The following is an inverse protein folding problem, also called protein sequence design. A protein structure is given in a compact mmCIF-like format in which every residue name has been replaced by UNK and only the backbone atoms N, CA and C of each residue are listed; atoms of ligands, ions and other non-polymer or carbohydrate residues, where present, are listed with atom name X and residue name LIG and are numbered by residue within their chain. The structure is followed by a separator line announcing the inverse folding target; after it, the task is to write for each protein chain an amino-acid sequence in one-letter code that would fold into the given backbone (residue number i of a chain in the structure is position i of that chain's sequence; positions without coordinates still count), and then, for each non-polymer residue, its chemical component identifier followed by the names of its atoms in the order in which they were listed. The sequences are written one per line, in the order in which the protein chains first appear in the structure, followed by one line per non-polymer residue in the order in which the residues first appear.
data_IF_055040798285
#
_entry.id   IF_055040798285
#
_cell.length_a   1.000
_cell.length_b   1.000
_cell.length_c   1.000
_cell.angle_alpha   90.00
_cell.angle_beta   90.00
_cell.angle_gamma   90.00
#
_symmetry.space_group_name_H-M   'P 1'
#
loop_
_entity.id
_entity.type
_entity.pdbx_description
1 polymer ?
#
# COMPACT_ATOMS: atom_id res chain seq x y z
N UNK A 1 -44.64 98.10 -7.66
CA UNK A 1 -43.75 97.54 -6.83
C UNK A 1 -42.43 96.66 -7.24
N UNK A 2 -41.68 96.66 -8.36
CA UNK A 2 -41.32 95.10 -8.66
C UNK A 2 -39.64 95.06 -8.25
N UNK A 3 -39.24 94.31 -7.16
CA UNK A 3 -37.69 94.45 -6.34
C UNK A 3 -36.93 92.94 -7.64
N UNK A 4 -36.37 93.75 -8.51
CA UNK A 4 -35.43 93.06 -9.27
C UNK A 4 -34.21 92.38 -8.17
N UNK A 5 -34.24 91.39 -8.62
CA UNK A 5 -33.25 90.12 -7.82
C UNK A 5 -31.85 90.09 -8.57
N UNK A 6 -31.00 90.65 -8.65
CA UNK A 6 -29.85 90.25 -9.77
C UNK A 6 -28.91 89.13 -8.95
N UNK A 7 -29.05 88.42 -10.54
CA UNK A 7 -28.21 87.00 -10.01
C UNK A 7 -27.04 87.47 -10.34
N UNK A 8 -26.17 86.78 -9.32
CA UNK A 8 -24.50 87.14 -9.42
C UNK A 8 -24.29 86.04 -10.22
N UNK A 9 -23.50 85.82 -11.17
CA UNK A 9 -23.14 84.56 -12.35
C UNK A 9 -21.60 84.62 -11.66
N UNK A 10 -21.69 83.54 -11.04
CA UNK A 10 -20.31 83.31 -10.53
C UNK A 10 -19.42 82.58 -11.68
N UNK A 11 -18.37 83.15 -12.36
CA UNK A 11 -17.43 82.22 -13.11
C UNK A 11 -16.48 81.43 -12.76
N UNK A 12 -16.84 80.21 -12.86
CA UNK A 12 -15.96 78.89 -12.59
C UNK A 12 -14.87 79.60 -13.04
N UNK A 13 -13.62 79.70 -12.59
CA UNK A 13 -12.48 79.98 -13.41
C UNK A 13 -11.55 77.96 -13.50
N UNK A 14 -11.85 78.38 -14.82
CA UNK A 14 -10.90 77.28 -15.70
C UNK A 14 -10.01 77.29 -15.24
N UNK A 15 -9.00 76.08 -13.98
CA UNK A 15 -7.53 75.72 -14.30
C UNK A 15 -7.34 75.59 -15.09
N UNK A 16 -6.29 75.96 -15.26
CA UNK A 16 -5.15 75.97 -16.65
C UNK A 16 -4.46 74.57 -16.06
N UNK A 17 -4.58 73.47 -16.55
CA UNK A 17 -4.20 72.71 -16.63
C UNK A 17 -2.01 72.79 -16.18
N UNK A 18 -1.55 73.14 -15.11
CA UNK A 18 -0.19 73.19 -14.90
C UNK A 18 0.51 71.59 -15.87
N UNK A 19 1.47 71.71 -17.03
CA UNK A 19 1.76 71.35 -17.44
C UNK A 19 2.96 70.72 -16.47
N UNK A 20 2.61 69.08 -16.15
CA UNK A 20 3.30 68.11 -15.22
C UNK A 20 4.99 68.19 -15.75
N UNK A 21 5.52 69.01 -15.17
CA UNK A 21 7.07 68.93 -15.76
C UNK A 21 7.93 67.41 -15.94
N UNK A 22 8.19 67.35 -16.59
CA UNK A 22 9.04 65.76 -17.43
C UNK A 22 9.28 65.07 -15.80
N UNK A 23 10.08 65.29 -14.57
CA UNK A 23 10.38 64.68 -13.81
C UNK A 23 9.56 64.44 -13.05
N UNK A 24 8.47 65.27 -13.11
CA UNK A 24 6.97 64.55 -11.98
C UNK A 24 6.48 63.53 -13.06
N UNK A 25 6.40 63.58 -14.14
CA UNK A 25 6.24 62.18 -14.60
C UNK A 25 7.31 60.71 -14.89
N UNK A 26 8.40 61.17 -14.84
CA UNK A 26 9.37 60.20 -14.67
C UNK A 26 9.44 59.62 -12.83
N UNK A 27 9.13 60.67 -12.29
CA UNK A 27 8.78 60.06 -10.42
C UNK A 27 7.62 59.18 -10.65
N UNK A 28 6.05 59.53 -11.15
CA UNK A 28 4.92 58.68 -11.19
C UNK A 28 5.34 57.61 -11.86
N UNK A 29 5.67 57.66 -13.08
CA UNK A 29 6.13 56.25 -13.99
C UNK A 29 7.19 55.20 -13.29
N UNK A 30 8.11 55.78 -12.46
CA UNK A 30 8.96 54.85 -11.86
C UNK A 30 8.14 54.36 -10.55
N UNK A 31 7.15 55.03 -9.65
CA UNK A 31 6.49 54.87 -8.77
C UNK A 31 5.47 53.38 -9.12
N UNK A 32 4.91 53.91 -10.61
CA UNK A 32 3.86 53.00 -11.42
C UNK A 32 5.03 51.65 -11.43
N UNK A 33 5.68 51.85 -12.20
CA UNK A 33 6.68 50.20 -12.29
C UNK A 33 7.32 49.86 -11.05
N UNK A 34 7.35 50.34 -9.74
CA UNK A 34 7.26 49.73 -8.71
C UNK A 34 5.86 49.16 -8.18
N UNK A 35 5.18 49.94 -8.12
CA UNK A 35 3.66 48.98 -7.69
C UNK A 35 3.76 47.96 -8.39
N UNK A 36 3.16 48.26 -10.19
CA UNK A 36 3.06 46.73 -11.04
C UNK A 36 4.57 45.90 -9.91
N UNK A 37 5.60 45.79 -10.17
CA UNK A 37 6.50 44.87 -9.34
C UNK A 37 6.20 44.07 -8.20
N UNK A 38 5.63 45.43 -7.06
CA UNK A 38 4.92 44.90 -6.17
C UNK A 38 3.93 43.52 -5.84
N UNK A 39 3.03 44.20 -6.91
CA UNK A 39 1.67 42.97 -7.06
C UNK A 39 2.25 42.12 -7.59
N UNK A 40 2.92 42.24 -8.77
CA UNK A 40 3.25 41.11 -9.46
C UNK A 40 4.10 40.01 -8.37
N UNK A 41 5.27 40.65 -7.50
CA UNK A 41 5.36 39.39 -7.14
C UNK A 41 4.54 39.56 -5.57
N UNK A 42 3.54 39.75 -5.46
CA UNK A 42 2.41 39.61 -4.11
C UNK A 42 1.64 38.30 -5.14
N UNK A 43 1.54 38.87 -6.43
CA UNK A 43 0.43 37.47 -6.85
C UNK A 43 1.17 36.18 -7.00
N UNK A 44 3.10 36.02 -7.42
CA UNK A 44 3.60 35.53 -7.33
C UNK A 44 3.84 34.47 -5.98
N UNK A 45 3.67 35.15 -4.58
CA UNK A 45 3.76 34.53 -3.75
C UNK A 45 2.37 33.84 -3.06
N UNK A 46 3.38 32.30 -3.36
CA UNK A 46 2.34 31.39 -2.71
C UNK A 46 1.85 31.41 -1.45
N UNK A 47 0.62 31.50 -0.94
CA UNK A 47 0.11 31.83 0.33
C UNK A 47 0.63 30.66 1.04
N UNK A 48 0.86 30.62 2.42
CA UNK A 48 1.55 29.44 3.09
C UNK A 48 0.36 29.06 3.64
N UNK A 49 -0.22 27.52 3.59
CA UNK A 49 -1.38 26.74 3.62
C UNK A 49 -1.29 26.39 5.02
N UNK A 50 -1.55 26.52 5.88
CA UNK A 50 -1.96 25.72 7.41
C UNK A 50 -2.96 24.82 7.06
N UNK A 51 -2.65 23.18 8.11
CA UNK A 51 -3.48 22.22 7.97
C UNK A 51 -3.23 22.42 9.76
N UNK A 52 -4.39 21.91 10.18
CA UNK A 52 -4.90 21.60 11.77
C UNK A 52 -4.50 19.42 11.98
N UNK A 53 -3.95 19.71 12.79
CA UNK A 53 -3.91 18.39 13.39
C UNK A 53 -4.60 17.54 13.96
N UNK A 54 -4.85 16.34 13.41
CA UNK A 54 -6.24 15.72 14.22
C UNK A 54 -5.38 14.32 14.93
N UNK A 55 -6.51 13.69 15.78
CA UNK A 55 -5.84 12.21 16.31
C UNK A 55 -6.36 11.39 14.71
N UNK A 56 -5.19 10.31 14.35
CA UNK A 56 -5.88 9.54 13.32
C UNK A 56 -5.24 7.94 13.35
N UNK A 57 -5.23 7.40 12.60
CA UNK A 57 -5.02 5.75 12.62
C UNK A 57 -4.66 5.52 10.74
N UNK A 58 -3.71 4.78 10.80
CA UNK A 58 -3.18 4.58 9.74
C UNK A 58 -3.13 2.70 10.06
N UNK A 59 -3.60 2.21 8.66
CA UNK A 59 -3.60 0.56 8.91
C UNK A 59 -2.52 0.56 7.75
N UNK A 60 -1.41 -0.06 8.40
CA UNK A 60 -0.32 -0.32 7.54
C UNK A 60 -0.65 -1.94 6.85
N UNK A 61 -1.52 -1.76 5.69
CA UNK A 61 -1.11 -2.93 5.10
C UNK A 61 0.15 -3.33 3.67
N UNK A 62 0.46 -4.73 4.41
CA UNK A 62 1.45 -5.37 3.81
C UNK A 62 0.89 -6.59 2.90
N UNK A 63 1.17 -6.43 1.44
CA UNK A 63 1.29 -7.42 0.52
C UNK A 63 1.95 -8.57 0.71
N UNK A 64 1.49 -9.74 0.74
CA UNK A 64 2.20 -11.23 1.16
C UNK A 64 2.38 -11.71 -0.22
N UNK A 65 2.54 -12.84 -0.18
CA UNK A 65 2.62 -14.20 -0.97
C UNK A 65 2.84 -15.26 -0.23
N UNK A 66 1.32 -16.04 -0.33
CA UNK A 66 1.05 -17.02 0.62
C UNK A 66 1.24 -18.39 0.34
N UNK A 67 1.47 -19.70 0.15
CA UNK A 67 1.43 -21.62 -0.59
C UNK A 67 0.07 -21.52 -0.10
N UNK A 68 -1.29 -22.15 -0.74
CA UNK A 68 -1.75 -22.54 0.05
C UNK A 68 -2.06 -24.30 -0.27
N UNK A 69 -2.05 -24.70 1.37
CA UNK A 69 -2.05 -25.89 1.45
C UNK A 69 -3.43 -26.25 1.77
N UNK A 70 -3.31 -27.53 1.11
CA UNK A 70 -4.91 -27.78 0.93
C UNK A 70 -4.84 -29.60 1.38
N UNK A 71 -6.22 -30.27 2.36
CA UNK A 71 -6.16 -31.65 2.12
C UNK A 71 -6.49 -32.61 0.51
N UNK A 72 -5.32 -32.62 -0.12
CA UNK A 72 -6.06 -32.70 -1.83
C UNK A 72 -5.79 -34.40 -1.80
N UNK A 73 -6.37 -35.20 -2.71
CA UNK A 73 -6.47 -36.50 -2.77
C UNK A 73 -5.85 -36.20 -4.53
N UNK A 74 -4.91 -36.80 -4.93
CA UNK A 74 -4.79 -37.29 -6.50
C UNK A 74 -5.32 -38.38 -7.02
N UNK A 75 -6.25 -37.54 -8.39
CA UNK A 75 -6.83 -38.75 -8.91
C UNK A 75 -5.88 -39.79 -9.75
N UNK A 76 -5.80 -40.90 -10.23
CA UNK A 76 -4.99 -41.15 -10.54
C UNK A 76 -5.90 -42.75 -12.05
N UNK A 77 -5.88 -41.86 -13.05
CA UNK A 77 -6.60 -43.31 -13.92
C UNK A 77 -6.22 -44.60 -13.83
N UNK A 78 -7.06 -45.47 -13.79
CA UNK A 78 -6.59 -46.83 -14.26
C UNK A 78 -6.99 -47.22 -15.73
N UNK A 79 -6.86 -46.30 -16.59
CA UNK A 79 -6.96 -47.16 -17.77
C UNK A 79 -6.09 -46.43 -18.81
N UNK A 80 -5.55 -46.88 -19.58
CA UNK A 80 -4.95 -46.54 -20.76
C UNK A 80 -6.42 -45.66 -22.08
N UNK A 81 -5.80 -44.52 -22.66
CA UNK A 81 -6.79 -43.99 -23.73
C UNK A 81 -7.18 -42.62 -23.71
N UNK A 82 -7.87 -42.01 -24.61
CA UNK A 82 -8.12 -40.23 -24.50
C UNK A 82 -9.10 -40.12 -23.57
N UNK A 83 -8.83 -39.05 -22.47
CA UNK A 83 -9.27 -38.46 -21.64
C UNK A 83 -10.30 -37.61 -22.23
N UNK A 84 -11.13 -37.37 -21.67
CA UNK A 84 -12.73 -36.58 -21.86
C UNK A 84 -13.55 -36.42 -20.46
N UNK A 85 -13.23 -34.98 -20.18
CA UNK A 85 -13.74 -34.42 -18.57
C UNK A 85 -15.42 -33.99 -18.37
N UNK A 86 -16.33 -34.31 -17.61
CA UNK A 86 -17.36 -33.62 -18.09
C UNK A 86 -17.42 -32.63 -17.00
N UNK A 87 -17.03 -32.68 -15.78
CA UNK A 87 -17.49 -31.12 -14.74
C UNK A 87 -16.34 -30.82 -15.05
N UNK A 88 -17.11 -29.03 -14.63
CA UNK A 88 -15.84 -27.86 -14.46
C UNK A 88 -14.98 -27.98 -13.54
N UNK A 89 -13.25 -27.43 -13.75
CA UNK A 89 -12.67 -27.67 -12.34
C UNK A 89 -12.92 -26.58 -11.62
N UNK A 90 -12.34 -26.46 -10.46
CA UNK A 90 -13.12 -25.63 -9.69
C UNK A 90 -14.69 -26.02 -8.61
N UNK A 91 -15.80 -27.05 -9.73
CA UNK A 91 -16.75 -27.50 -9.06
C UNK A 91 -17.14 -28.56 -7.98
N UNK A 92 -18.05 -28.29 -7.14
CA UNK A 92 -18.02 -29.40 -6.38
C UNK A 92 -18.74 -31.03 -6.96
N UNK A 93 -18.15 -31.92 -6.50
CA UNK A 93 -18.23 -33.48 -7.24
C UNK A 93 -18.45 -33.99 -5.45
N UNK A 94 -19.33 -35.26 -5.70
CA UNK A 94 -19.66 -36.35 -5.02
C UNK A 94 -19.16 -37.21 -5.26
N UNK A 95 -18.89 -38.41 -4.69
CA UNK A 95 -18.04 -39.87 -4.58
C UNK A 95 -18.71 -40.28 -5.73
N UNK A 96 -19.96 -40.32 -6.05
CA UNK A 96 -20.39 -41.12 -7.81
C UNK A 96 -20.47 -40.15 -8.70
N UNK A 97 -20.00 -38.90 -8.82
CA UNK A 97 -20.19 -38.17 -9.99
C UNK A 97 -19.00 -38.26 -10.49
N UNK A 98 -19.34 -39.00 -11.92
CA UNK A 98 -18.66 -39.03 -13.30
C UNK A 98 -17.81 -37.64 -13.85
N UNK A 99 -16.60 -38.11 -13.00
CA UNK A 99 -15.46 -36.56 -13.71
C UNK A 99 -15.57 -37.15 -15.12
N UNK A 100 -14.78 -37.76 -15.33
CA UNK A 100 -13.61 -38.20 -16.67
C UNK A 100 -14.48 -39.46 -16.94
N UNK A 101 -14.20 -39.63 -18.06
CA UNK A 101 -14.12 -41.10 -19.43
C UNK A 101 -12.90 -41.45 -19.61
N UNK A 102 -12.37 -42.32 -19.92
CA UNK A 102 -11.27 -42.95 -20.48
C UNK A 102 -12.19 -43.98 -21.78
N UNK A 103 -11.54 -43.02 -22.89
CA UNK A 103 -11.76 -43.58 -24.45
C UNK A 103 -10.78 -44.77 -24.80
N UNK A 104 -10.39 -45.80 -24.87
CA UNK A 104 -9.60 -47.02 -25.32
C UNK A 104 -9.25 -46.95 -26.90
N UNK A 105 -10.49 -46.77 -27.31
CA UNK A 105 -10.36 -46.68 -29.15
C UNK A 105 -10.11 -45.52 -29.88
N UNK A 106 -10.26 -44.52 -29.04
CA UNK A 106 -9.98 -43.19 -30.00
C UNK A 106 -10.77 -42.71 -30.67
N UNK A 107 -12.22 -43.43 -30.58
CA UNK A 107 -13.32 -43.06 -31.78
C UNK A 107 -14.15 -42.40 -31.27
N UNK A 108 -14.41 -41.79 -29.94
CA UNK A 108 -15.34 -41.08 -29.50
C UNK A 108 -15.82 -39.76 -30.30
N UNK A 109 -14.37 -38.83 -30.26
CA UNK A 109 -14.40 -38.12 -31.06
C UNK A 109 -15.40 -38.09 -32.28
N UNK A 110 -14.84 -38.72 -33.34
CA UNK A 110 -15.17 -38.85 -34.64
C UNK A 110 -16.54 -39.67 -34.67
N UNK A 111 -17.31 -40.12 -33.68
CA UNK A 111 -18.68 -40.87 -33.70
C UNK A 111 -19.51 -39.50 -33.31
N UNK A 112 -18.73 -38.95 -32.44
CA UNK A 112 -20.06 -37.87 -32.17
C UNK A 112 -19.79 -36.70 -33.62
N UNK A 113 -18.75 -36.08 -33.96
CA UNK A 113 -18.64 -35.70 -35.11
C UNK A 113 -19.89 -36.14 -35.98
N UNK A 114 -19.75 -37.06 -36.23
CA UNK A 114 -20.20 -38.09 -37.60
C UNK A 114 -21.92 -38.39 -36.91
N UNK A 115 -22.48 -37.75 -35.90
CA UNK A 115 -23.98 -38.09 -35.41
C UNK A 115 -23.85 -36.06 -35.80
N UNK A 116 -24.85 -35.88 -36.54
CA UNK A 116 -25.75 -34.42 -37.00
C UNK A 116 -26.02 -34.26 -35.75
N UNK A 117 -25.39 -33.71 -34.83
CA UNK A 117 -25.86 -33.12 -33.59
C UNK A 117 -26.46 -32.21 -34.25
N UNK A 118 -28.17 -32.27 -34.21
CA UNK A 118 -28.10 -30.48 -35.04
C UNK A 118 -28.78 -29.86 -33.88
N UNK A 119 -28.64 -28.49 -34.19
CA UNK A 119 -28.61 -27.39 -33.74
C UNK A 119 -28.88 -27.03 -31.81
N UNK A 120 -27.82 -27.36 -31.41
CA UNK A 120 -28.07 -27.38 -29.87
C UNK A 120 -28.39 -26.27 -29.19
N UNK A 121 -29.85 -26.13 -29.32
CA UNK A 121 -30.19 -25.23 -28.38
C UNK A 121 -29.92 -25.01 -26.72
N UNK A 122 -28.30 -24.53 -26.85
CA UNK A 122 -27.70 -23.86 -25.58
C UNK A 122 -28.66 -23.23 -25.29
N UNK A 123 -29.21 -23.38 -23.80
CA UNK A 123 -29.70 -23.31 -22.48
C UNK A 123 -29.15 -21.61 -22.24
N UNK A 124 -30.34 -20.68 -21.88
CA UNK A 124 -30.04 -19.53 -21.01
C UNK A 124 -29.29 -19.30 -20.34
N UNK A 125 -29.22 -20.18 -18.88
CA UNK A 125 -28.24 -20.59 -18.42
C UNK A 125 -26.82 -20.95 -18.34
N UNK A 126 -26.36 -22.18 -19.55
CA UNK A 126 -25.60 -22.15 -20.28
C UNK A 126 -24.41 -20.81 -20.80
N UNK A 127 -25.45 -20.22 -21.60
CA UNK A 127 -25.06 -19.22 -22.18
C UNK A 127 -24.63 -17.83 -20.87
N UNK A 128 -25.22 -17.89 -20.20
CA UNK A 128 -25.16 -16.52 -19.02
C UNK A 128 -24.03 -17.19 -17.95
N UNK A 129 -23.45 -18.37 -17.64
CA UNK A 129 -22.58 -18.67 -17.36
C UNK A 129 -21.12 -18.62 -18.12
N UNK A 130 -20.98 -18.78 -19.68
CA UNK A 130 -20.19 -18.09 -20.37
C UNK A 130 -19.79 -16.73 -19.98
N UNK A 131 -21.13 -15.74 -19.66
CA UNK A 131 -21.46 -14.08 -20.05
C UNK A 131 -20.84 -13.97 -18.91
N UNK A 132 -20.44 -14.70 -17.71
CA UNK A 132 -20.69 -14.17 -16.61
C UNK A 132 -18.83 -14.27 -16.48
N UNK A 133 -17.87 -15.40 -17.09
CA UNK A 133 -16.48 -15.50 -16.59
C UNK A 133 -15.89 -14.12 -17.61
N UNK A 134 -16.82 -13.90 -18.70
CA UNK A 134 -16.10 -13.00 -19.68
C UNK A 134 -16.11 -11.83 -19.35
N UNK A 135 -16.95 -11.52 -18.31
CA UNK A 135 -17.62 -10.01 -17.58
C UNK A 135 -16.64 -9.97 -16.46
N UNK A 136 -16.53 -11.48 -15.12
CA UNK A 136 -15.41 -11.20 -14.68
C UNK A 136 -14.09 -11.04 -15.07
N UNK A 137 -13.55 -11.54 -15.91
CA UNK A 137 -12.13 -11.29 -16.18
C UNK A 137 -12.44 -9.90 -16.77
N UNK A 138 -12.98 -9.45 -17.59
CA UNK A 138 -12.86 -7.71 -17.64
C UNK A 138 -13.09 -6.85 -16.76
N UNK A 139 -13.41 -7.06 -15.57
CA UNK A 139 -13.60 -6.90 -14.36
C UNK A 139 -12.61 -6.85 -13.34
N UNK A 140 -11.39 -7.98 -13.69
CA UNK A 140 -10.06 -7.97 -13.19
C UNK A 140 -9.00 -8.09 -13.93
N UNK A 141 -9.22 -7.40 -15.22
CA UNK A 141 -8.00 -7.51 -16.50
C UNK A 141 -7.30 -6.77 -15.40
N UNK A 142 -5.92 -6.90 -15.58
CA UNK A 142 -4.64 -5.92 -15.47
C UNK A 142 -3.55 -6.01 -16.75
N UNK A 143 -2.85 -5.32 -17.23
CA UNK A 143 -1.73 -4.65 -17.90
C UNK A 143 -0.66 -5.53 -17.55
N UNK A 144 -0.61 -5.28 -15.98
CA UNK A 144 0.36 -6.18 -15.20
C UNK A 144 0.49 -7.37 -14.78
N UNK A 145 -0.61 -8.30 -14.72
CA UNK A 145 -1.06 -9.57 -14.51
C UNK A 145 -0.96 -10.78 -16.22
N UNK A 146 0.24 -10.76 -16.88
CA UNK A 146 -0.28 -11.28 -17.92
C UNK A 146 -0.61 -12.94 -17.76
N UNK A 147 -0.49 -13.24 -16.43
CA UNK A 147 -1.17 -14.58 -15.92
C UNK A 147 -2.68 -15.20 -16.12
N UNK A 148 -3.07 -13.97 -15.78
CA UNK A 148 -4.56 -13.93 -15.78
C UNK A 148 -5.32 -14.34 -17.08
N UNK A 149 -4.33 -13.77 -18.15
CA UNK A 149 -4.63 -14.16 -19.42
C UNK A 149 -5.13 -15.67 -19.80
N UNK A 150 -3.80 -16.20 -19.24
CA UNK A 150 -4.05 -17.83 -19.48
C UNK A 150 -4.83 -18.85 -18.71
N UNK A 151 -4.89 -18.07 -17.67
CA UNK A 151 -6.31 -19.01 -16.60
C UNK A 151 -7.65 -18.13 -16.89
N UNK A 152 -7.75 -17.11 -17.55
CA UNK A 152 -9.03 -16.78 -18.31
C UNK A 152 -9.22 -17.95 -19.22
N UNK A 153 -8.28 -17.91 -20.17
CA UNK A 153 -8.21 -19.15 -21.38
C UNK A 153 -9.00 -20.60 -20.88
N UNK A 154 -8.19 -20.98 -20.01
CA UNK A 154 -8.51 -22.05 -19.54
C UNK A 154 -10.08 -22.25 -18.81
N UNK A 155 -10.20 -21.17 -17.87
CA UNK A 155 -11.94 -21.20 -17.55
C UNK A 155 -12.84 -21.23 -18.86
N UNK A 156 -12.50 -20.26 -19.61
CA UNK A 156 -13.25 -20.54 -20.90
C UNK A 156 -13.31 -21.71 -21.50
N UNK A 157 -12.29 -22.30 -22.21
CA UNK A 157 -12.28 -23.36 -22.51
C UNK A 157 -12.26 -24.78 -21.72
N UNK A 158 -12.65 -24.52 -20.27
CA UNK A 158 -13.01 -25.60 -19.50
C UNK A 158 -14.93 -25.24 -19.54
N UNK A 159 -15.71 -24.29 -19.48
CA UNK A 159 -16.70 -23.63 -19.82
C UNK A 159 -17.54 -24.24 -21.28
N UNK A 160 -16.35 -24.21 -22.30
CA UNK A 160 -16.97 -24.73 -23.57
C UNK A 160 -16.77 -26.18 -23.51
N UNK A 161 -15.94 -26.63 -22.86
CA UNK A 161 -16.08 -28.47 -22.97
C UNK A 161 -17.13 -28.68 -22.02
N UNK A 162 -17.68 -28.28 -20.96
CA UNK A 162 -18.66 -28.81 -20.36
C UNK A 162 -20.35 -28.86 -20.60
N UNK A 163 -20.33 -27.32 -21.89
CA UNK A 163 -21.17 -27.69 -22.87
C UNK A 163 -21.16 -28.52 -23.58
N UNK A 164 -20.47 -28.55 -24.59
CA UNK A 164 -20.11 -29.74 -25.17
C UNK A 164 -20.33 -31.36 -24.75
N UNK A 165 -19.42 -31.18 -23.43
CA UNK A 165 -19.26 -32.93 -22.60
C UNK A 165 -21.10 -33.21 -21.90
N UNK A 166 -21.32 -32.15 -21.58
CA UNK A 166 -22.79 -32.58 -21.06
C UNK A 166 -23.86 -32.93 -22.07
N UNK A 167 -24.06 -32.44 -23.47
CA UNK A 167 -24.54 -33.44 -24.87
C UNK A 167 -23.88 -34.80 -25.25
N UNK A 168 -22.77 -34.51 -24.76
CA UNK A 168 -22.10 -35.65 -25.10
C UNK A 168 -22.19 -37.10 -23.86
N UNK A 169 -22.54 -36.86 -22.61
CA UNK A 169 -23.22 -37.35 -21.25
C UNK A 169 -24.53 -38.04 -21.72
N UNK A 170 -25.14 -37.12 -22.00
CA UNK A 170 -26.52 -37.61 -22.16
C UNK A 170 -26.83 -38.47 -23.58
N UNK A 171 -26.38 -38.33 -24.92
CA UNK A 171 -25.98 -38.74 -26.03
C UNK A 171 -25.18 -40.22 -25.39
N UNK A 172 -24.02 -40.14 -24.38
CA UNK A 172 -23.96 -41.75 -24.06
C UNK A 172 -24.82 -42.71 -23.24
N UNK A 173 -25.53 -41.76 -22.37
CA UNK A 173 -26.69 -42.74 -21.65
C UNK A 173 -27.60 -43.49 -23.02
N UNK A 174 -27.33 -42.99 -23.77
CA UNK A 174 -28.59 -43.22 -24.93
C UNK A 174 -27.78 -44.56 -25.86
N UNK A 175 -26.20 -44.32 -26.02
CA UNK A 175 -25.48 -45.67 -26.96
C UNK A 175 -25.00 -46.24 -26.31
N UNK A 176 -24.79 -46.28 -24.66
CA UNK A 176 -24.71 -47.74 -23.83
C UNK A 176 -25.90 -48.22 -23.95
N UNK A 177 -26.48 -48.73 -24.86
CA UNK A 177 -27.24 -49.71 -25.22
C UNK A 177 -26.67 -50.28 -26.99
N UNK A 178 -25.84 -50.07 -27.40
CA UNK A 178 -25.67 -50.54 -28.73
C UNK A 178 -24.14 -50.13 -28.33
N UNK A 179 -23.54 -51.50 -28.57
CA UNK A 179 -21.86 -52.07 -29.46
C UNK A 179 -20.63 -50.80 -28.72
N UNK A 180 -21.22 -50.07 -28.14
CA UNK A 180 -19.74 -49.26 -27.31
C UNK A 180 -19.03 -49.33 -26.28
N UNK A 181 -20.40 -50.01 -25.24
CA UNK A 181 -20.28 -50.29 -23.73
C UNK A 181 -19.43 -51.08 -23.13
N UNK A 182 -17.83 -51.47 -23.84
CA UNK A 182 -16.86 -51.83 -23.49
C UNK A 182 -15.53 -51.26 -23.79
N UNK A 183 -15.73 -49.89 -24.61
CA UNK A 183 -14.44 -49.17 -24.85
C UNK A 183 -14.12 -47.51 -24.47
N UNK A 184 -15.19 -47.43 -23.68
CA UNK A 184 -15.12 -46.13 -23.08
C UNK A 184 -15.46 -46.18 -21.83
N UNK A 185 -14.62 -45.89 -20.46
CA UNK A 185 -14.52 -46.65 -19.19
C UNK A 185 -15.13 -44.96 -18.56
N UNK A 186 -16.03 -44.91 -17.88
CA UNK A 186 -16.44 -44.07 -17.03
C UNK A 186 -15.90 -44.02 -15.73
N UNK A 187 -14.97 -42.90 -15.53
CA UNK A 187 -14.45 -42.42 -13.87
C UNK A 187 -15.14 -41.46 -13.09
N UNK A 188 -15.37 -41.72 -11.84
CA UNK A 188 -16.07 -41.22 -10.62
C UNK A 188 -15.28 -40.54 -10.18
N UNK A 189 -15.40 -39.01 -9.13
CA UNK A 189 -14.14 -38.66 -8.40
C UNK A 189 -13.88 -39.52 -7.24
N UNK A 190 -14.56 -40.48 -6.86
CA UNK A 190 -14.02 -41.51 -5.57
C UNK A 190 -14.42 -40.95 -3.97
N UNK A 191 -13.89 -39.63 -4.18
CA UNK A 191 -13.84 -38.42 -2.81
C UNK A 191 -14.95 -37.68 -3.23
N UNK A 192 -15.04 -36.73 -2.21
CA UNK A 192 -15.87 -35.67 -2.20
C UNK A 192 -15.38 -34.30 -2.03
N UNK A 193 -15.38 -33.36 -3.09
CA UNK A 193 -14.74 -32.25 -2.63
C UNK A 193 -14.83 -31.43 -3.84
N UNK A 194 -14.11 -30.60 -3.96
CA UNK A 194 -13.49 -29.66 -5.38
C UNK A 194 -12.73 -30.42 -6.73
N UNK A 195 -12.68 -30.18 -7.44
CA UNK A 195 -12.52 -30.81 -8.49
C UNK A 195 -11.11 -29.95 -8.88
N UNK A 196 -9.97 -30.52 -9.19
CA UNK A 196 -8.72 -29.74 -10.16
C UNK A 196 -7.98 -30.36 -10.76
N UNK A 197 -7.69 -30.08 -12.39
CA UNK A 197 -7.19 -30.86 -13.32
C UNK A 197 -5.94 -30.72 -13.28
N UNK A 198 -5.18 -30.51 -12.34
CA UNK A 198 -4.00 -30.19 -12.35
C UNK A 198 -3.05 -30.69 -10.82
N UNK A 199 -2.15 -31.06 -11.15
CA UNK A 199 -0.98 -31.41 -10.36
C UNK A 199 0.36 -30.64 -10.03
N UNK A 200 0.70 -30.35 -9.03
CA UNK A 200 2.06 -29.85 -8.76
C UNK A 200 3.19 -30.01 -7.68
N UNK A 201 2.90 -31.05 -7.31
CA UNK A 201 3.75 -31.80 -6.67
C UNK A 201 3.89 -31.45 -5.09
N UNK A 202 2.72 -30.85 -4.58
CA UNK A 202 2.48 -30.10 -3.32
C UNK A 202 0.98 -30.49 -2.44
N UNK A 203 0.47 -31.66 -3.05
CA UNK A 203 -0.61 -32.19 -2.71
C UNK A 203 -0.76 -32.42 -1.28
N UNK A 204 0.98 -32.77 -0.94
CA UNK A 204 0.91 -33.60 0.78
C UNK A 204 1.50 -32.56 1.35
N UNK A 205 2.31 -31.80 0.95
CA UNK A 205 2.89 -30.61 1.55
C UNK A 205 2.56 -30.15 3.31
N UNK A 206 3.39 -30.13 4.06
CA UNK A 206 3.14 -29.88 5.27
C UNK A 206 3.73 -28.36 5.62
N UNK A 207 3.12 -27.64 6.48
CA UNK A 207 3.41 -26.58 6.80
C UNK A 207 4.53 -26.58 7.42
N UNK A 208 5.06 -27.46 7.92
CA UNK A 208 6.66 -28.17 8.54
C UNK A 208 7.21 -28.22 7.96
N UNK A 209 7.13 -28.53 6.27
CA UNK A 209 8.02 -28.86 5.45
C UNK A 209 8.34 -27.50 4.24
N UNK A 210 7.68 -25.95 4.52
CA UNK A 210 7.73 -25.29 3.43
C UNK A 210 9.11 -24.79 4.22
N UNK A 211 9.77 -24.36 2.86
CA UNK A 211 10.89 -23.31 3.24
C UNK A 211 11.05 -22.49 2.25
N UNK A 212 12.25 -21.70 2.07
CA UNK A 212 12.02 -20.76 1.74
C UNK A 212 12.13 -20.76 -0.33
N UNK A 213 12.54 -22.38 -0.59
CA UNK A 213 12.32 -22.81 -1.97
C UNK A 213 11.33 -23.10 -2.51
N UNK A 214 10.75 -23.22 -1.63
CA UNK A 214 8.53 -23.16 -2.07
C UNK A 214 8.13 -22.05 -2.70
N UNK A 215 8.54 -20.78 -2.08
CA UNK A 215 8.06 -19.62 -2.89
C UNK A 215 8.79 -19.64 -3.79
N UNK A 216 9.47 -19.87 -4.81
CA UNK A 216 9.93 -19.88 -6.12
C UNK A 216 9.27 -20.05 -6.98
N UNK A 217 8.10 -18.77 -7.37
CA UNK A 217 7.25 -19.35 -8.56
C UNK A 217 7.94 -19.37 -9.72
N UNK A 218 9.12 -19.05 -10.21
CA UNK A 218 9.58 -19.46 -11.51
C UNK A 218 10.13 -21.32 -11.68
N UNK A 219 10.15 -21.70 -10.65
CA UNK A 219 10.57 -23.62 -10.76
C UNK A 219 9.59 -24.11 -10.24
N UNK A 220 8.49 -23.07 -9.80
CA UNK A 220 7.09 -23.79 -9.92
C UNK A 220 6.57 -24.72 -11.30
N UNK A 221 6.37 -25.72 -11.78
CA UNK A 221 5.63 -26.80 -12.38
C UNK A 221 4.45 -27.19 -11.86
N UNK A 222 3.22 -26.82 -13.04
CA UNK A 222 1.90 -27.50 -12.75
C UNK A 222 1.87 -28.44 -13.97
N UNK A 223 1.39 -29.29 -13.63
CA UNK A 223 1.27 -30.34 -14.84
C UNK A 223 -0.36 -30.72 -14.84
N UNK A 224 -0.63 -29.96 -16.25
CA UNK A 224 -2.14 -30.71 -16.45
C UNK A 224 -2.43 -31.47 -17.48
N UNK A 225 -3.11 -32.79 -17.57
CA UNK A 225 -3.50 -33.36 -19.17
C UNK A 225 -5.15 -32.24 -19.11
N UNK A 226 -5.00 -32.73 -20.51
CA UNK A 226 -5.98 -31.67 -21.84
C UNK A 226 -7.33 -32.58 -21.93
N UNK A 227 -8.33 -32.26 -21.91
CA UNK A 227 -9.48 -32.99 -22.83
C UNK A 227 -9.05 -33.27 -24.10
N UNK A 228 -8.87 -34.67 -24.41
CA UNK A 228 -8.93 -35.87 -25.39
C UNK A 228 -6.98 -36.36 -25.62
N UNK A 229 -6.85 -35.70 -24.83
CA UNK A 229 -4.91 -35.78 -24.64
C UNK A 229 -5.15 -37.60 -24.10
N UNK A 230 -3.65 -38.15 -24.80
CA UNK A 230 -3.72 -39.77 -24.81
C UNK A 230 -2.81 -39.77 -23.25
N UNK A 231 -3.75 -40.79 -22.43
CA UNK A 231 -3.36 -41.01 -20.95
C UNK A 231 -2.78 -42.74 -21.08
N UNK A 232 -1.83 -42.72 -19.82
CA UNK A 232 -1.47 -43.80 -19.49
C UNK A 232 -1.81 -44.49 -18.09
N UNK A 233 -2.39 -45.40 -17.95
CA UNK A 233 -2.64 -46.08 -16.77
C UNK A 233 -1.94 -46.02 -15.55
N UNK A 234 -2.43 -45.31 -14.19
CA UNK A 234 -1.96 -44.54 -13.10
C UNK A 234 -1.24 -43.40 -13.59
N UNK A 235 -1.24 -42.82 -14.39
CA UNK A 235 -1.16 -40.79 -14.61
C UNK A 235 -2.25 -40.56 -14.25
N UNK A 236 -1.55 -39.38 -13.25
CA UNK A 236 -2.47 -38.22 -12.31
C UNK A 236 -3.13 -37.79 -14.00
N UNK A 237 -4.40 -37.45 -13.77
CA UNK A 237 -5.47 -36.48 -14.56
C UNK A 237 -6.13 -35.80 -13.86
N UNK A 238 -6.14 -35.31 -12.55
CA UNK A 238 -6.45 -34.29 -11.44
C UNK A 238 -5.95 -34.57 -9.77
N UNK A 239 -6.75 -33.91 -9.25
CA UNK A 239 -6.88 -33.92 -7.93
C UNK A 239 -8.44 -33.69 -6.85
N UNK A 240 -8.46 -33.77 -6.15
CA UNK A 240 -9.73 -33.40 -5.33
C UNK A 240 -9.19 -32.67 -3.88
N UNK A 241 -9.53 -31.42 -4.17
CA UNK A 241 -9.76 -30.92 -2.33
C UNK A 241 -11.37 -31.28 -2.14
N UNK A 242 -10.50 -32.49 -0.46
CA UNK A 242 -11.96 -33.03 0.11
C UNK A 242 -12.11 -32.31 1.55
N UNK A 243 -11.36 -31.34 2.13
CA UNK A 243 -11.78 -30.27 2.86
C UNK A 243 -12.16 -29.06 3.28
N UNK A 244 -13.07 -28.28 3.27
CA UNK A 244 -12.93 -26.69 3.03
C UNK A 244 -11.92 -25.91 4.33
N UNK A 245 -11.17 -26.64 5.57
CA UNK A 245 -10.29 -26.01 6.04
C UNK A 245 -9.39 -26.04 5.01
N UNK A 246 -8.69 -24.97 4.83
CA UNK A 246 -7.13 -25.12 4.37
C UNK A 246 -6.20 -23.70 5.07
N UNK A 247 -5.00 -23.92 4.80
CA UNK A 247 -3.98 -23.28 5.43
C UNK A 247 -3.00 -22.14 4.09
N UNK A 248 -2.93 -20.92 4.85
CA UNK A 248 -1.97 -20.27 3.52
C UNK A 248 -0.68 -20.05 4.50
N UNK A 249 0.18 -20.57 3.88
CA UNK A 249 1.80 -20.23 4.74
C UNK A 249 2.17 -19.07 4.63
N UNK A 250 2.73 -18.14 4.89
CA UNK A 250 3.74 -16.75 4.42
C UNK A 250 5.13 -16.48 4.83
N UNK A 251 6.27 -16.14 3.96
CA UNK A 251 7.07 -15.67 4.84
C UNK A 251 7.08 -14.38 5.54
N UNK A 252 7.26 -14.07 6.58
CA UNK A 252 7.44 -12.58 7.77
C UNK A 252 8.33 -12.61 8.26
N UNK A 253 8.03 -11.60 8.79
CA UNK A 253 9.44 -10.63 9.38
C UNK A 253 9.14 -11.20 11.15
N UNK A 254 10.11 -11.32 11.60
CA UNK A 254 10.05 -12.50 13.13
C UNK A 254 9.61 -10.54 13.52
N UNK A 255 9.95 -9.51 13.83
CA UNK A 255 9.08 -8.45 14.63
C UNK A 255 7.42 -8.25 14.46
N UNK A 256 7.21 -8.69 13.44
CA UNK A 256 5.70 -8.97 12.92
C UNK A 256 5.11 -10.43 13.42
N UNK A 257 5.86 -11.09 12.80
CA UNK A 257 5.66 -12.85 13.14
C UNK A 257 5.07 -12.52 15.30
N UNK A 258 5.92 -12.10 15.84
CA UNK A 258 5.72 -11.82 17.39
C UNK A 258 4.54 -11.29 18.14
N UNK A 259 4.34 -9.83 16.56
CA UNK A 259 3.00 -9.34 16.75
C UNK A 259 1.79 -10.04 16.86
N UNK A 260 1.72 -10.59 15.90
CA UNK A 260 0.63 -11.04 15.18
C UNK A 260 0.38 -12.89 16.03
N UNK A 261 1.25 -13.20 16.42
CA UNK A 261 1.26 -14.51 17.30
C UNK A 261 0.45 -13.89 18.80
N UNK A 262 0.51 -12.89 19.35
CA UNK A 262 0.36 -13.13 20.50
C UNK A 262 -1.36 -12.49 20.11
N UNK A 263 -1.64 -11.77 19.21
CA UNK A 263 -3.35 -11.91 18.83
C UNK A 263 -4.25 -13.38 18.35
N UNK A 264 -3.28 -14.06 18.25
CA UNK A 264 -3.65 -15.46 17.79
C UNK A 264 -4.76 -15.50 16.68
N UNK A 265 -5.12 -14.43 15.82
CA UNK A 265 -6.51 -14.27 14.84
C UNK A 265 -5.56 -12.66 14.20
N UNK A 266 -5.98 -13.18 13.06
CA UNK A 266 -5.70 -11.81 12.22
C UNK A 266 -6.15 -11.78 11.04
N UNK A 267 -7.08 -10.47 10.84
CA UNK A 267 -8.06 -10.42 9.35
C UNK A 267 -7.10 -9.62 8.38
N UNK A 268 -7.39 -10.68 7.34
CA UNK A 268 -6.39 -10.11 5.92
C UNK A 268 -7.33 -10.04 4.98
N UNK A 269 -6.95 -9.57 3.67
CA UNK A 269 -7.69 -9.48 2.48
C UNK A 269 -7.37 -10.08 1.29
N UNK A 270 -7.79 -10.99 0.41
CA UNK A 270 -7.69 -11.72 -0.84
C UNK A 270 -7.40 -10.16 -1.61
N UNK A 271 -6.35 -10.54 -2.15
CA UNK A 271 -5.98 -9.35 -3.11
C UNK A 271 -6.99 -9.79 -4.95
N UNK A 272 -7.08 -11.35 -4.64
CA UNK A 272 -8.11 -12.02 -6.29
C UNK A 272 -9.56 -11.95 -5.86
N UNK A 273 -10.05 -11.54 -4.77
CA UNK A 273 -11.39 -11.41 -5.00
C UNK A 273 -11.73 -10.16 -4.11
N UNK A 274 -10.73 -9.11 -3.68
CA UNK A 274 -10.83 -8.04 -2.66
C UNK A 274 -11.48 -8.33 -1.51
N UNK A 275 -12.11 -9.80 -1.08
CA UNK A 275 -12.88 -10.05 0.12
C UNK A 275 -11.88 -9.73 1.60
N UNK A 276 -12.15 -9.59 2.74
CA UNK A 276 -11.78 -9.94 3.50
C UNK A 276 -12.29 -11.08 5.01
N UNK A 277 -11.00 -11.91 5.65
CA UNK A 277 -11.38 -13.16 6.25
C UNK A 277 -10.48 -12.95 7.50
N UNK A 278 -11.07 -13.63 8.50
CA UNK A 278 -10.14 -14.04 9.49
C UNK A 278 -9.37 -14.81 9.80
N UNK A 279 -8.51 -15.15 9.67
CA UNK A 279 -7.41 -16.21 9.95
C UNK A 279 -6.95 -16.54 11.46
N UNK A 280 -6.58 -18.19 11.43
CA UNK A 280 -5.64 -17.96 12.57
C UNK A 280 -4.58 -18.34 12.56
N UNK A 281 -3.52 -17.56 13.30
CA UNK A 281 -2.26 -17.86 13.38
C UNK A 281 -1.22 -18.71 13.62
N UNK A 282 -0.44 -19.50 13.64
CA UNK A 282 0.65 -20.06 14.18
C UNK A 282 1.87 -19.93 13.25
N UNK A 283 3.06 -19.43 14.56
CA UNK A 283 4.37 -18.91 13.88
C UNK A 283 4.90 -20.16 13.78
N UNK A 284 5.61 -20.37 13.09
CA UNK A 284 7.05 -21.40 12.36
C UNK A 284 8.10 -21.14 12.31
N UNK A 285 8.97 -21.18 13.56
CA UNK A 285 10.63 -20.74 13.12
C UNK A 285 11.23 -21.98 12.58
N UNK A 286 11.90 -21.59 11.26
CA UNK A 286 12.84 -22.39 10.64
C UNK A 286 14.39 -22.13 10.38
N UNK A 287 15.12 -23.23 10.07
CA UNK A 287 16.60 -22.62 10.12
C UNK A 287 16.68 -21.26 8.94
N UNK A 288 15.92 -21.09 7.79
CA UNK A 288 15.56 -20.25 6.53
C UNK A 288 14.55 -19.28 6.96
N UNK A 289 14.06 -19.15 7.64
CA UNK A 289 13.08 -18.10 7.93
C UNK A 289 11.97 -18.16 9.38
N UNK A 290 11.40 -17.03 9.38
CA UNK A 290 10.23 -17.69 10.17
C UNK A 290 8.85 -17.37 9.25
N UNK A 291 8.54 -17.95 9.23
CA UNK A 291 6.58 -17.95 8.59
C UNK A 291 5.71 -18.18 9.26
N UNK A 292 4.13 -17.68 8.65
CA UNK A 292 3.16 -17.77 9.64
C UNK A 292 2.00 -18.54 8.87
N UNK A 293 1.45 -19.66 9.64
CA UNK A 293 0.55 -20.17 9.08
C UNK A 293 -0.95 -19.54 9.29
N UNK A 294 -1.52 -19.09 8.43
CA UNK A 294 -2.97 -19.08 8.72
C UNK A 294 -3.97 -19.82 8.12
N UNK A 295 -4.38 -19.91 9.31
CA UNK A 295 -5.63 -21.27 8.98
C UNK A 295 -7.03 -20.46 8.70
N UNK A 296 -7.82 -20.84 7.41
CA UNK A 296 -9.22 -20.27 7.24
C UNK A 296 -10.30 -21.79 7.06
N UNK A 297 -11.69 -21.89 6.95
CA UNK A 297 -12.48 -22.55 7.15
C UNK A 297 -13.35 -21.99 6.52
N UNK A 298 -13.13 -21.05 5.25
CA UNK A 298 -14.15 -20.83 4.51
C UNK A 298 -13.14 -20.54 3.57
N UNK A 299 -14.22 -19.94 1.91
CA UNK A 299 -13.25 -19.23 0.74
C UNK A 299 -12.27 -20.65 0.06
N UNK A 300 -12.79 -21.67 0.61
CA UNK A 300 -11.48 -22.60 -0.30
C UNK A 300 -11.80 -22.47 -1.39
N UNK A 301 -13.32 -22.65 -1.88
CA UNK A 301 -13.68 -22.67 -3.19
C UNK A 301 -13.02 -21.80 -4.16
N UNK A 302 -12.64 -20.46 -4.11
CA UNK A 302 -12.28 -19.67 -4.68
C UNK A 302 -10.80 -19.39 -5.27
N UNK A 303 -9.97 -20.14 -4.15
CA UNK A 303 -8.68 -21.02 -4.02
C UNK A 303 -8.21 -21.97 -4.41
N UNK A 304 -8.96 -23.16 -4.53
CA UNK A 304 -9.40 -24.37 -4.84
C UNK A 304 -7.87 -25.00 -5.98
N UNK A 305 -7.73 -23.82 -7.16
CA UNK A 305 -6.99 -23.72 -8.15
C UNK A 305 -5.75 -23.09 -8.20
N UNK A 306 -5.49 -22.34 -7.08
CA UNK A 306 -4.57 -21.82 -6.81
C UNK A 306 -3.28 -22.35 -6.14
N UNK A 307 -1.81 -22.11 -6.44
CA UNK A 307 -0.97 -22.56 -5.17
C UNK A 307 -0.84 -21.70 -4.49
N UNK A 308 -0.21 -20.13 -5.22
CA UNK A 308 0.30 -19.20 -5.05
C UNK A 308 -1.11 -18.34 -4.59
N UNK A 309 -1.43 -17.49 -3.63
CA UNK A 309 -2.68 -16.52 -3.37
C UNK A 309 -1.71 -15.26 -1.84
N UNK A 310 -2.15 -14.41 -3.29
CA UNK A 310 -1.95 -13.10 -2.52
C UNK A 310 -3.11 -12.25 -1.45
N UNK A 311 -1.85 -11.84 -0.30
CA UNK A 311 -3.05 -11.04 0.59
C UNK A 311 -2.22 -9.77 1.13
N UNK A 312 -3.06 -9.43 1.54
CA UNK A 312 -2.66 -7.91 2.25
C UNK A 312 -3.54 -8.39 3.93
N UNK A 313 -2.03 -8.10 4.56
CA UNK A 313 -2.26 -8.36 6.33
C UNK A 313 -3.02 -7.05 6.54
N UNK A 314 -4.35 -7.33 7.23
CA UNK A 314 -4.78 -5.47 8.09
C UNK A 314 -4.31 -6.16 9.44
N UNK A 315 -3.39 -5.45 9.54
CA UNK A 315 -3.13 -5.03 10.93
C UNK A 315 -3.40 -3.84 11.67
N UNK A 316 -3.68 -4.19 13.03
CA UNK A 316 -4.07 -2.83 13.61
C UNK A 316 -3.65 -1.57 13.56
N UNK A 317 -4.50 -0.68 13.80
CA UNK A 317 -4.12 0.86 12.95
C UNK A 317 -3.39 1.41 14.04
N UNK A 318 -1.79 1.91 13.68
CA UNK A 318 -1.26 3.07 14.21
C UNK A 318 -1.99 3.85 14.55
N UNK A 319 -2.02 4.28 16.13
CA UNK A 319 -2.79 5.44 16.32
C UNK A 319 -1.66 7.10 16.80
N UNK A 320 -1.70 7.55 16.33
CA UNK A 320 -1.53 8.96 16.88
C UNK A 320 -1.82 10.39 16.08
N UNK A 321 -0.79 11.18 15.90
CA UNK A 321 -1.31 12.48 14.92
C UNK A 321 -1.19 12.32 13.91
N UNK A 322 -2.10 12.77 12.98
CA UNK A 322 -2.31 12.36 11.47
C UNK A 322 -1.65 13.65 10.97
N UNK A 323 -0.52 13.52 9.78
CA UNK A 323 0.20 14.82 9.14
C UNK A 323 0.44 14.83 7.80
N UNK A 324 0.12 15.40 6.86
CA UNK A 324 0.42 15.48 5.61
C UNK A 324 1.73 14.93 5.16
N UNK A 325 2.71 14.29 4.41
CA UNK A 325 4.49 13.99 4.34
C UNK A 325 4.40 14.99 3.70
N UNK A 326 4.06 15.90 2.93
CA UNK A 326 4.61 17.54 2.50
C UNK A 326 4.53 17.79 3.72
N UNK A 327 4.41 17.78 5.01
CA UNK A 327 4.63 18.97 5.88
C UNK A 327 5.80 18.58 6.35
N UNK A 328 6.61 17.60 6.25
CA UNK A 328 7.74 16.97 6.91
C UNK A 328 8.65 18.04 6.55
N UNK A 329 9.73 18.06 7.45
CA UNK A 329 10.86 18.87 6.96
C UNK A 329 12.00 18.05 7.66
N UNK A 330 13.72 18.30 7.13
CA UNK A 330 14.54 17.78 7.49
C UNK A 330 15.60 19.43 7.95
N UNK A 331 15.80 19.21 9.41
CA UNK A 331 16.86 21.02 9.58
C UNK A 331 17.85 20.31 10.13
N UNK A 332 18.85 20.62 10.20
CA UNK A 332 20.20 20.48 10.80
C UNK A 332 20.20 21.81 11.72
N UNK A 333 21.11 20.90 13.12
CA UNK A 333 21.23 21.18 14.35
C UNK A 333 23.01 21.23 15.03
N UNK A 334 23.09 22.37 15.64
CA UNK A 334 24.04 22.00 16.14
C UNK A 334 23.79 21.07 17.84
N UNK A 335 25.08 20.09 17.70
CA UNK A 335 24.46 18.93 19.00
C UNK A 335 25.44 19.80 19.68
N UNK A 336 24.97 20.06 21.48
CA UNK A 336 25.83 20.33 22.44
C UNK A 336 25.93 19.62 23.45
N UNK A 337 27.07 18.93 24.00
CA UNK A 337 27.14 18.01 25.11
C UNK A 337 26.32 18.93 26.77
N UNK A 338 25.19 17.85 27.27
CA UNK A 338 24.86 18.77 28.42
C UNK A 338 25.05 19.58 29.27
N UNK A 339 26.97 18.73 29.42
CA UNK A 339 27.80 19.33 30.36
C UNK A 339 27.79 21.06 29.65
N UNK A 340 28.08 21.82 28.81
CA UNK A 340 28.06 22.61 28.18
C UNK A 340 26.79 23.64 28.05
N UNK A 341 25.83 23.11 28.51
CA UNK A 341 24.36 23.82 28.44
C UNK A 341 24.17 24.30 29.97
N UNK A 342 23.80 25.53 30.05
CA UNK A 342 23.18 25.99 31.34
C UNK A 342 21.73 26.90 31.27
N UNK A 343 21.19 26.85 32.61
CA UNK A 343 20.02 27.88 32.67
C UNK A 343 20.49 28.95 33.11
N UNK A 344 20.35 30.32 32.70
CA UNK A 344 20.57 31.64 32.64
C UNK A 344 19.30 32.75 32.07
N UNK A 345 20.57 33.87 32.00
CA UNK A 345 19.61 35.16 32.09
C UNK A 345 18.48 34.96 32.85
N UNK A 346 17.59 36.10 32.41
CA UNK A 346 16.35 36.73 32.70
C UNK A 346 14.96 35.61 32.87
N UNK A 347 15.20 34.72 31.88
CA UNK A 347 13.82 34.35 31.60
C UNK A 347 14.16 32.62 32.14
N UNK A 348 15.74 32.38 32.70
CA UNK A 348 16.01 30.89 32.84
C UNK A 348 16.07 30.03 31.60
N UNK A 349 16.16 30.36 30.43
CA UNK A 349 16.18 29.50 29.33
C UNK A 349 17.51 28.76 29.42
N UNK A 350 17.50 27.78 28.89
CA UNK A 350 19.08 27.31 28.22
C UNK A 350 19.60 27.83 27.40
N UNK A 351 20.70 27.84 27.46
CA UNK A 351 22.05 28.57 27.38
C UNK A 351 22.99 28.63 27.22
N UNK A 352 24.81 28.57 26.62
CA UNK A 352 25.83 28.88 26.25
C UNK A 352 26.46 29.41 27.20
N UNK A 353 27.94 29.56 27.67
CA UNK A 353 28.94 30.39 27.90
C UNK A 353 29.73 30.70 27.01
N UNK A 354 29.99 31.71 25.64
CA UNK A 354 30.13 31.45 24.43
C UNK A 354 31.32 32.61 24.66
N UNK A 355 32.81 32.79 24.45
CA UNK A 355 33.94 32.80 24.13
C UNK A 355 33.99 34.44 23.21
N UNK A 356 33.67 35.78 23.98
CA UNK A 356 34.25 36.64 23.54
C UNK A 356 35.41 37.48 23.42
N UNK A 357 35.66 38.25 22.69
CA UNK A 357 37.42 39.28 22.89
C UNK A 357 36.79 40.54 23.20
N UNK A 358 36.99 41.12 24.13
CA UNK A 358 36.60 42.76 24.38
C UNK A 358 37.50 43.77 24.02
N UNK A 359 37.31 45.02 23.79
CA UNK A 359 37.99 45.84 23.40
C UNK A 359 39.52 45.80 23.34
N UNK A 360 39.87 45.43 24.24
CA UNK A 360 41.37 45.01 25.00
C UNK A 360 41.87 43.74 24.45
N UNK A 361 41.54 43.09 23.67
CA UNK A 361 42.04 41.57 23.65
C UNK A 361 41.87 40.48 24.45
N UNK A 362 41.25 40.56 25.51
CA UNK A 362 41.09 39.20 26.39
C UNK A 362 39.83 38.98 26.32
N UNK A 363 39.87 37.70 26.63
CA UNK A 363 38.57 36.46 26.60
C UNK A 363 37.91 36.87 27.63
N UNK A 364 36.40 36.77 27.47
CA UNK A 364 34.93 37.31 27.87
C UNK A 364 34.33 36.51 28.01
N UNK A 365 33.41 35.85 28.71
CA UNK A 365 32.76 34.60 28.42
C UNK A 365 31.70 35.54 28.70
N UNK A 366 30.25 35.22 27.62
CA UNK A 366 29.09 35.65 27.94
C UNK A 366 28.44 34.68 28.26
N UNK A 367 26.93 34.76 28.87
CA UNK A 367 25.42 33.62 28.42
C UNK A 367 24.91 34.15 27.31
N UNK A 368 25.08 33.22 26.40
CA UNK A 368 23.77 33.20 24.80
C UNK A 368 22.97 32.22 24.89
N UNK A 369 21.66 32.86 24.84
CA UNK A 369 20.60 32.31 25.09
C UNK A 369 20.17 31.50 23.74
N UNK A 370 20.05 30.00 23.86
CA UNK A 370 19.79 29.12 22.33
C UNK A 370 18.55 28.59 22.94
N UNK A 371 17.53 28.49 21.54
CA UNK A 371 16.81 27.99 21.79
C UNK A 371 17.04 26.06 21.27
N UNK A 372 16.08 25.20 22.24
CA UNK A 372 16.09 23.92 22.12
C UNK A 372 15.34 23.18 21.53
N UNK A 373 15.37 22.56 20.70
CA UNK A 373 14.69 21.69 19.51
C UNK A 373 14.67 20.03 19.65
N UNK A 374 15.04 19.93 20.62
CA UNK A 374 15.38 18.40 20.81
C UNK A 374 16.68 18.07 21.94
N UNK A 375 16.41 17.38 23.00
CA UNK A 375 17.46 16.41 24.15
C UNK A 375 17.18 15.51 24.17
N UNK A 376 18.72 14.72 24.45
CA UNK A 376 18.96 13.55 25.19
C UNK A 376 19.48 13.56 26.37
N UNK A 377 19.97 12.36 27.19
CA UNK A 377 20.68 12.99 28.80
C UNK A 377 21.68 13.53 28.22
N UNK A 378 22.66 13.16 27.31
CA UNK A 378 23.84 13.38 27.53
C UNK A 378 24.03 14.66 26.13
N UNK A 379 23.16 14.96 25.22
CA UNK A 379 23.07 16.14 24.51
C UNK A 379 21.79 16.95 23.91
N UNK A 380 22.01 18.08 23.52
CA UNK A 380 21.64 18.84 23.34
C UNK A 380 21.49 19.25 22.10
N UNK A 381 19.92 19.50 21.13
CA UNK A 381 19.81 20.11 19.63
C UNK A 381 19.36 21.47 19.76
N UNK A 382 20.47 22.45 19.68
CA UNK A 382 20.47 23.88 19.52
C UNK A 382 20.02 24.20 17.99
N UNK A 383 19.40 25.68 17.86
CA UNK A 383 19.44 26.50 16.48
C UNK A 383 20.97 27.27 16.34
N UNK A 384 21.22 27.32 15.21
CA UNK A 384 22.13 28.58 14.94
C UNK A 384 22.23 29.92 14.64
N UNK A 385 21.12 30.40 15.45
CA UNK A 385 20.72 32.02 15.41
C UNK A 385 22.04 32.93 16.42
N UNK A 386 22.18 32.17 17.53
CA UNK A 386 23.33 32.84 18.33
C UNK A 386 24.75 31.97 17.91
N UNK A 387 24.52 30.43 17.73
CA UNK A 387 25.75 30.37 17.46
C UNK A 387 26.59 30.10 16.29
N UNK A 388 27.77 29.69 16.08
CA UNK A 388 28.53 29.51 14.76
C UNK A 388 29.25 28.70 14.36
N UNK A 389 29.78 27.51 13.51
CA UNK A 389 30.47 26.91 13.57
C UNK A 389 31.66 27.88 13.76
N UNK A 390 32.59 27.00 14.68
CA UNK A 390 34.02 27.00 14.98
C UNK A 390 33.88 28.19 16.81
N UNK A 391 32.65 28.82 17.42
CA UNK A 391 32.32 29.52 18.25
C UNK A 391 33.21 28.42 19.16
N UNK A 392 33.59 29.25 20.51
CA UNK A 392 34.23 28.62 21.66
C UNK A 392 33.10 29.19 22.72
N UNK A 393 32.44 27.76 22.84
CA UNK A 393 31.88 27.45 24.36
C UNK A 393 32.69 26.88 25.75
N UNK A 394 32.29 27.45 26.44
CA UNK A 394 32.66 26.85 27.93
C UNK A 394 31.96 26.25 28.88
N UNK A 395 32.14 25.37 29.94
CA UNK A 395 31.71 24.40 30.50
C UNK A 395 31.43 25.41 31.60
N UNK A 396 30.03 25.62 32.17
CA UNK A 396 30.08 25.74 33.21
C UNK A 396 30.96 25.63 34.68
N UNK A 397 31.28 26.80 35.65
CA UNK A 397 32.41 26.70 36.90
C UNK A 397 33.58 26.17 36.39
N UNK A 398 34.07 25.95 35.21
CA UNK A 398 35.27 25.28 34.93
C UNK A 398 36.03 25.96 33.45
N UNK A 399 37.27 25.88 33.38
CA UNK A 399 37.93 26.23 32.18
C UNK A 399 38.36 25.72 31.08
N UNK A 400 37.39 24.40 30.85
CA UNK A 400 37.55 23.44 29.83
C UNK A 400 36.27 24.02 28.40
N UNK A 401 36.91 24.09 27.61
CA UNK A 401 36.34 24.81 26.49
C UNK A 401 36.49 23.85 25.53
N UNK A 402 35.42 24.34 24.45
CA UNK A 402 34.90 23.54 23.14
C UNK A 402 34.64 23.94 21.81
N UNK A 403 34.95 23.76 20.88
CA UNK A 403 34.35 24.49 19.75
C UNK A 403 33.18 24.04 19.05
N UNK A 404 31.97 24.71 18.72
CA UNK A 404 30.90 24.03 18.26
C UNK A 404 31.27 23.83 16.74
N UNK A 405 31.07 22.44 16.56
CA UNK A 405 31.59 21.78 15.26
C UNK A 405 30.32 20.81 14.80
N UNK A 406 29.96 20.34 15.81
CA UNK A 406 29.11 19.01 15.76
C UNK A 406 27.49 19.17 15.74
N UNK A 407 27.26 19.14 14.27
CA UNK A 407 25.61 19.28 14.06
C UNK A 407 25.19 18.02 13.45
N UNK A 408 23.59 17.48 13.46
CA UNK A 408 22.75 16.76 13.35
C UNK A 408 21.60 17.21 13.11
N UNK A 409 20.83 16.43 12.27
CA UNK A 409 19.98 16.20 11.54
C UNK A 409 18.46 15.57 12.27
N UNK A 410 17.52 16.89 12.52
CA UNK A 410 16.05 16.49 12.94
C UNK A 410 14.71 16.23 11.87
N UNK A 411 14.16 15.65 12.33
CA UNK A 411 12.60 15.46 11.34
C UNK A 411 11.81 16.43 12.33
N UNK A 412 10.81 16.95 11.51
CA UNK A 412 9.86 18.06 12.18
C UNK A 412 8.96 18.33 11.13
N UNK A 413 8.14 19.42 11.73
CA UNK A 413 7.42 20.20 11.00
C UNK A 413 8.07 21.92 11.23
N UNK A 414 6.95 22.41 10.61
CA UNK A 414 6.82 23.74 11.11
C UNK A 414 5.06 24.02 11.83
N UNK A 415 5.29 24.47 12.93
CA UNK A 415 4.61 24.53 13.41
C UNK A 415 3.74 26.11 13.33
N UNK A 416 2.44 26.23 12.64
CA UNK A 416 1.97 27.90 12.95
C UNK A 416 1.53 29.06 14.04
N UNK A 417 2.74 29.21 15.17
CA UNK A 417 2.27 29.37 16.22
C UNK A 417 2.33 30.79 16.47
N UNK A 418 1.48 32.05 17.20
CA UNK A 418 1.60 33.63 17.03
C UNK A 418 1.88 34.29 15.78
N UNK A 419 1.91 33.46 14.25
CA UNK A 419 2.03 33.93 13.15
C UNK A 419 3.71 33.82 12.90
N UNK A 420 4.33 32.56 13.49
CA UNK A 420 5.86 32.23 12.63
C UNK A 420 5.25 31.32 13.00
N UNK A 421 6.44 30.33 12.32
CA UNK A 421 6.84 28.96 11.57
C UNK A 421 8.10 28.41 12.52
N UNK A 422 7.35 28.12 13.46
CA UNK A 422 8.31 27.14 14.79
C UNK A 422 8.67 25.49 14.67
N UNK A 423 9.93 25.31 13.82
CA UNK A 423 10.55 24.20 14.02
C UNK A 423 9.48 23.18 15.18
N UNK A 424 9.15 21.86 15.05
CA UNK A 424 8.66 21.28 16.12
C UNK A 424 9.28 19.41 15.44
N UNK A 425 9.98 18.98 16.29
CA UNK A 425 10.49 17.21 16.05
C UNK A 425 9.46 16.44 16.18
N UNK A 426 9.19 15.53 14.98
CA UNK A 426 8.23 14.41 15.31
C UNK A 426 9.12 13.23 15.28
N UNK A 427 8.08 11.97 15.93
CA UNK A 427 8.92 11.09 16.20
C UNK A 427 7.56 9.82 15.17
N UNK A 428 8.13 9.60 13.98
CA UNK A 428 7.36 8.73 12.50
C UNK A 428 6.80 6.78 13.49
N UNK A 429 5.45 7.06 13.07
CA UNK A 429 5.37 5.69 14.00
C UNK A 429 4.72 4.86 12.91
N UNK A 430 4.14 5.46 11.84
CA UNK A 430 3.88 4.96 10.19
C UNK A 430 3.51 6.12 9.19
N UNK A 431 3.10 5.43 8.10
CA UNK A 431 3.32 6.43 6.84
C UNK A 431 2.49 5.03 6.00
N UNK A 432 2.33 6.41 4.63
CA UNK A 432 1.80 5.82 3.99
C UNK A 432 2.03 6.71 2.46
N UNK A 433 1.82 7.00 1.64
CA UNK A 433 2.12 7.62 0.11
C UNK A 433 0.87 9.27 0.37
N UNK A 434 0.84 9.56 1.27
CA UNK A 434 0.00 10.73 1.72
C UNK A 434 0.50 11.32 2.79
N UNK A 435 0.42 10.51 4.11
CA UNK A 435 0.42 10.68 5.18
C UNK A 435 1.18 10.08 6.41
N UNK A 436 1.29 10.61 7.33
CA UNK A 436 2.24 9.73 8.40
C UNK A 436 1.57 10.21 9.84
N UNK A 437 1.50 9.52 10.81
CA UNK A 437 0.89 9.15 12.27
C UNK A 437 2.56 9.23 12.85
N UNK A 438 2.36 10.46 13.77
CA UNK A 438 3.63 11.00 14.60
C UNK A 438 2.82 10.62 16.05
N UNK A 439 3.88 10.19 17.02
CA UNK A 439 3.83 10.31 18.31
C UNK A 439 3.27 12.04 18.90
N UNK A 440 2.10 11.33 19.77
CA UNK A 440 1.34 12.84 20.66
C UNK A 440 2.46 13.12 21.92
N UNK A 441 2.37 14.48 22.07
CA UNK A 441 2.28 14.86 23.56
C UNK A 441 4.20 14.73 23.50
N UNK A 442 5.21 14.87 23.11
CA UNK A 442 6.64 14.35 23.20
C UNK A 442 6.85 16.04 24.04
N UNK A 443 7.68 15.92 24.37
CA UNK A 443 8.73 17.17 24.89
C UNK A 443 9.00 18.36 23.96
N UNK A 444 9.49 18.14 22.78
CA UNK A 444 9.54 19.18 22.12
C UNK A 444 8.89 18.88 20.34
N UNK A 445 7.61 18.20 20.18
CA UNK A 445 6.55 17.79 19.65
C UNK A 445 5.72 18.30 19.69
N UNK A 446 4.56 17.67 19.06
CA UNK A 446 3.19 18.54 18.26
C UNK A 446 1.74 18.09 19.39
N UNK A 447 0.75 18.41 19.65
CA UNK A 447 -0.23 18.27 20.31
C UNK A 447 -1.27 18.41 19.06
N UNK A 448 -2.34 17.57 19.53
CA UNK A 448 -3.39 17.87 18.94
C UNK A 448 -4.44 19.29 18.70
N UNK A 449 -4.43 19.35 17.23
CA UNK A 449 -5.32 20.95 17.19
C UNK A 449 -4.00 22.08 17.14
N UNK A 450 -2.70 21.63 17.27
CA UNK A 450 -1.78 22.19 16.43
C UNK A 450 -1.95 22.57 15.05
N UNK A 451 -1.49 24.10 14.51
CA UNK A 451 -1.32 24.15 13.22
C UNK A 451 0.04 24.31 12.64
N UNK A 452 0.28 23.19 11.06
CA UNK A 452 1.09 23.17 10.91
C UNK A 452 1.42 23.53 9.49
N UNK A 453 2.20 23.80 8.72
CA UNK A 453 2.77 24.05 7.32
C UNK A 453 1.98 23.16 6.94
N UNK A 454 1.75 23.38 5.53
CA UNK A 454 1.33 22.25 5.01
C UNK A 454 2.35 22.01 3.92
N UNK A 455 2.63 22.52 3.35
CA UNK A 455 3.95 22.24 3.06
C UNK A 455 5.70 22.96 3.17
N UNK A 456 6.17 22.26 4.01
CA UNK A 456 7.44 22.28 4.35
C UNK A 456 8.12 23.28 3.45
N UNK A 457 8.52 23.12 2.38
CA UNK A 457 9.34 23.55 1.18
C UNK A 457 9.09 24.81 1.30
N UNK A 458 7.92 26.02 1.19
CA UNK A 458 7.23 27.03 1.48
C UNK A 458 7.84 27.89 2.12
N UNK A 459 8.47 27.60 3.72
CA UNK A 459 8.56 28.63 4.55
C UNK A 459 9.96 28.16 4.76
N UNK A 460 10.59 29.12 5.73
CA UNK A 460 11.87 28.81 6.40
C UNK A 460 11.57 28.72 8.36
N UNK A 461 12.07 28.82 8.89
CA UNK A 461 11.99 28.80 10.29
C UNK A 461 12.04 29.91 10.92
N UNK A 462 11.32 30.67 11.68
CA UNK A 462 11.09 31.58 12.16
C UNK A 462 10.59 32.74 11.40
N UNK A 463 9.83 32.20 9.93
CA UNK A 463 9.37 33.22 9.30
C UNK A 463 7.79 33.91 9.27
N UNK A 464 7.48 34.91 8.89
CA UNK A 464 6.06 35.26 9.48
C UNK A 464 5.23 34.19 8.25
N UNK A 465 4.12 33.53 8.74
CA UNK A 465 2.93 32.61 8.01
C UNK A 465 1.84 33.60 7.47
N UNK A 466 1.85 34.50 8.52
CA UNK A 466 0.67 35.48 7.87
C UNK A 466 1.55 37.50 7.09
N UNK A 467 1.00 37.01 5.71
CA UNK A 467 1.41 38.29 5.09
C UNK A 467 0.07 39.14 4.84
#
# INVERSE_FOLDING_TARGET
MAGRRNRQIVEISRHSGKTMNKIEFFIFGAMMVYIVVLIVMYMQSEPIRGYEIQMGSLSVAKTYTGIALRQEEVIATPYTGYINYYIREGERVSTRDTVYSIDESGKLASLLESQDLGESDYTDAELSEFRSEIIQFDSTYSDKEFQNIYDFKYDLEGAAIKIVNLDMYDSMATLNQSSLGGMVNLCTAGQSGYIVYSTDGYENLQPEEVSAEVFDQAAYEKTRVNNNDLVEANTAVGKVVTDENWSLVIPIEEDRAAQIEEEGYIKIKFIKTQESSWASVKILNQPDGTYAVLGFNNSCISFCTDRFVDIELVMNDVKGLKIPLSSIAEKEFFIIPAEYMSKGGANGNYGVSKEFFDENGNVVYQFVETTVYSSTDDEFYVDNTNLNVGDYICKPDSTDKMAVSKSGTLIGVYNMNKGYADFKQITILAQNDEYAIVSSNTQYGLTVYDRIVLDASSVDNNQFTYK
#
